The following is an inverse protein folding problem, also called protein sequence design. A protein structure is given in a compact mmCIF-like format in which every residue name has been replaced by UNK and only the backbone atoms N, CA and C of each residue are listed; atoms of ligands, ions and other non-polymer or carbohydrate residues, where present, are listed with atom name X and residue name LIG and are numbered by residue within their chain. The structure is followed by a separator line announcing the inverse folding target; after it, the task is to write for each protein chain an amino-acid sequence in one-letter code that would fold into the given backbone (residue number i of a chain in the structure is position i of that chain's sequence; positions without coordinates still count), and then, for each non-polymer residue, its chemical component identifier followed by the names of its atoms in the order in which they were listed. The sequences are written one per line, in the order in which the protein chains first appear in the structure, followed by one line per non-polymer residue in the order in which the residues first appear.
data_IF_324060527128
#
_entry.id   IF_324060527128
#
_cell.length_a   1.000
_cell.length_b   1.000
_cell.length_c   1.000
_cell.angle_alpha   90.00
_cell.angle_beta   90.00
_cell.angle_gamma   90.00
#
_symmetry.space_group_name_H-M   'P 1'
#
loop_
_entity.id
_entity.type
_entity.pdbx_description
1 polymer ?
#
# COMPACT_ATOMS: atom_id res chain seq x y z
N UNK A 1 -16.86 10.57 7.69
CA UNK A 1 -16.20 9.83 8.98
C UNK A 1 -14.78 9.90 8.59
N UNK A 2 -14.34 10.57 9.08
CA UNK A 2 -12.53 9.83 8.80
C UNK A 2 -12.04 9.12 10.24
N UNK A 3 -11.61 7.76 9.96
CA UNK A 3 -11.04 7.17 10.49
C UNK A 3 -10.58 7.71 11.85
N UNK A 4 -10.80 7.73 12.97
CA UNK A 4 -10.40 8.39 14.56
C UNK A 4 -9.40 6.93 15.28
N UNK A 5 -9.26 5.96 14.71
CA UNK A 5 -8.20 5.16 15.31
C UNK A 5 -8.16 4.22 14.16
N UNK A 6 -6.04 3.84 14.24
CA UNK A 6 -5.40 3.41 13.60
C UNK A 6 -3.94 3.47 13.24
N UNK A 7 -3.47 2.99 12.54
CA UNK A 7 -1.62 2.39 11.86
C UNK A 7 -1.96 4.26 11.22
N UNK A 8 -2.41 4.78 10.44
CA UNK A 8 -2.45 5.67 10.17
C UNK A 8 -3.68 6.51 10.24
N UNK A 9 -3.53 7.51 10.55
CA UNK A 9 -5.18 8.79 11.42
C UNK A 9 -4.29 10.15 10.53
N UNK A 10 -5.45 10.70 10.36
CA UNK A 10 -5.75 11.85 9.18
C UNK A 10 -6.26 12.69 10.04
N UNK A 11 -5.91 13.89 10.26
CA UNK A 11 -6.75 15.10 11.11
C UNK A 11 -7.01 16.52 10.33
N UNK A 12 -8.27 17.04 10.57
CA UNK A 12 -8.52 18.26 10.05
C UNK A 12 -8.87 19.08 11.07
N UNK A 13 -7.86 19.87 11.29
CA UNK A 13 -8.17 20.77 12.33
C UNK A 13 -9.44 22.33 11.95
N UNK A 14 -9.70 22.64 12.72
CA UNK A 14 -10.75 24.10 12.67
C UNK A 14 -9.68 25.09 11.76
N UNK A 15 -10.24 25.59 10.83
CA UNK A 15 -9.97 27.39 10.46
C UNK A 15 -8.85 27.53 11.48
N UNK A 16 -7.81 28.24 10.85
CA UNK A 16 -6.82 29.15 11.50
C UNK A 16 -5.93 28.19 12.77
N UNK A 17 -6.73 26.74 12.81
CA UNK A 17 -5.57 26.36 14.02
C UNK A 17 -4.60 24.82 13.79
N UNK A 18 -4.46 25.35 12.44
CA UNK A 18 -3.47 23.97 11.75
C UNK A 18 -2.56 23.73 12.61
N UNK A 19 -1.30 24.71 12.66
CA UNK A 19 -0.35 24.67 13.40
C UNK A 19 -0.35 24.67 15.10
N UNK A 20 -1.26 25.29 16.08
CA UNK A 20 -1.12 24.81 16.66
C UNK A 20 -1.55 23.37 16.88
N UNK A 21 -2.90 22.76 16.90
CA UNK A 21 -2.68 21.38 16.65
C UNK A 21 -1.52 20.63 16.25
N UNK A 22 -1.23 20.70 14.83
CA UNK A 22 0.32 19.89 14.63
C UNK A 22 0.93 20.29 16.08
N UNK A 23 1.58 21.09 16.08
CA UNK A 23 2.69 21.55 17.29
C UNK A 23 1.81 20.48 18.49
N UNK A 24 0.65 20.74 19.25
CA UNK A 24 0.25 19.94 20.21
C UNK A 24 0.69 18.71 20.12
N UNK A 25 0.33 17.98 19.25
CA UNK A 25 0.27 16.48 18.32
C UNK A 25 1.89 16.04 18.61
N UNK A 26 2.56 16.69 17.86
CA UNK A 26 4.10 16.82 17.52
C UNK A 26 5.58 17.01 18.95
N UNK A 27 4.30 17.57 19.37
CA UNK A 27 5.19 17.79 20.88
C UNK A 27 4.71 16.34 22.14
N UNK A 28 4.15 15.43 21.68
CA UNK A 28 3.79 13.62 22.02
C UNK A 28 3.94 12.70 21.09
N UNK A 29 5.09 13.39 19.91
CA UNK A 29 5.20 12.11 18.78
C UNK A 29 5.95 10.78 19.53
N UNK A 30 6.38 10.85 20.55
CA UNK A 30 7.55 9.85 21.34
C UNK A 30 6.42 9.09 21.87
N UNK A 31 6.04 9.53 22.70
CA UNK A 31 4.63 8.95 23.36
C UNK A 31 3.87 8.13 22.98
N UNK A 32 3.14 8.66 21.66
CA UNK A 32 2.02 8.25 20.63
C UNK A 32 2.98 7.09 19.89
N UNK A 33 4.12 6.86 20.20
CA UNK A 33 4.85 5.78 18.98
C UNK A 33 4.19 6.20 17.74
N UNK A 34 4.45 7.22 16.83
CA UNK A 34 3.85 7.79 15.92
C UNK A 34 5.06 8.67 14.87
N UNK A 35 4.87 8.76 13.48
CA UNK A 35 5.87 10.22 13.14
C UNK A 35 4.20 11.34 12.68
N UNK A 36 4.92 12.00 12.92
CA UNK A 36 3.62 13.26 12.84
C UNK A 36 4.12 14.25 11.53
N UNK A 37 3.37 14.21 10.22
CA UNK A 37 3.89 14.95 9.13
C UNK A 37 2.85 16.26 9.27
N UNK A 38 3.03 17.38 8.50
CA UNK A 38 2.35 18.47 7.94
C UNK A 38 2.11 17.90 6.17
N UNK A 39 1.40 17.58 5.78
CA UNK A 39 0.75 17.07 4.51
C UNK A 39 1.99 17.71 3.44
N UNK A 40 2.01 18.46 3.38
CA UNK A 40 3.75 19.11 2.64
C UNK A 40 5.01 18.42 2.82
N UNK A 41 5.09 17.51 4.40
CA UNK A 41 6.00 17.29 4.72
C UNK A 41 6.41 15.88 4.70
N UNK A 42 4.94 15.13 4.45
CA UNK A 42 4.93 13.49 3.85
C UNK A 42 6.04 13.04 3.38
N UNK A 43 6.63 12.21 3.17
CA UNK A 43 7.93 11.86 2.19
C UNK A 43 7.51 11.23 1.15
N UNK A 44 8.44 11.61 0.16
CA UNK A 44 8.02 11.41 -1.38
C UNK A 44 7.84 9.81 -1.28
N UNK A 45 8.65 9.18 -0.99
CA UNK A 45 8.11 7.22 -1.38
C UNK A 45 7.05 7.28 -1.24
N UNK A 46 6.47 7.61 0.27
CA UNK A 46 4.89 7.06 -0.23
C UNK A 46 3.65 7.70 -1.14
N UNK A 47 4.62 8.49 -1.87
CA UNK A 47 3.24 9.21 -2.76
C UNK A 47 1.91 9.45 -2.48
N UNK A 48 2.16 9.94 -1.24
CA UNK A 48 0.32 10.31 -0.44
C UNK A 48 0.28 11.94 0.22
N UNK A 49 0.60 13.14 -0.67
CA UNK A 49 0.60 14.42 -0.19
C UNK A 49 -0.36 14.85 -1.33
N UNK A 50 -0.02 14.12 -2.80
CA UNK A 50 -0.35 14.98 -3.56
C UNK A 50 -2.52 14.97 -3.84
N UNK A 51 -3.44 14.83 -3.25
CA UNK A 51 -4.59 14.85 -3.23
C UNK A 51 -5.20 15.60 -2.30
N UNK A 52 -6.40 16.48 -2.69
CA UNK A 52 -7.74 16.61 -1.58
C UNK A 52 -7.88 16.24 -0.72
N UNK A 53 -7.88 15.04 -0.45
CA UNK A 53 -8.52 13.89 0.51
C UNK A 53 -7.28 13.43 1.26
N UNK A 54 -6.16 14.05 1.06
CA UNK A 54 -5.34 14.14 2.22
C UNK A 54 -5.52 15.44 2.99
N UNK A 55 -5.85 14.86 4.68
CA UNK A 55 -5.71 15.67 5.17
C UNK A 55 -4.46 16.74 5.59
N UNK A 56 -4.71 17.92 6.59
CA UNK A 56 -3.54 18.28 6.45
C UNK A 56 -2.12 18.03 7.45
N UNK A 57 -2.77 17.46 8.53
CA UNK A 57 -1.96 16.80 9.30
C UNK A 57 -2.18 15.22 9.18
N UNK A 58 -1.02 14.45 8.88
CA UNK A 58 -1.23 12.71 9.01
C UNK A 58 -0.24 12.59 10.28
N UNK A 59 -0.84 11.04 10.75
CA UNK A 59 0.04 10.64 11.83
C UNK A 59 0.11 9.11 11.47
N UNK A 60 1.54 8.26 11.24
CA UNK A 60 1.93 7.25 10.72
C UNK A 60 2.54 6.54 12.51
N UNK A 61 1.71 5.41 12.68
CA UNK A 61 2.37 4.52 13.82
C UNK A 61 3.85 3.82 13.56
N UNK A 62 4.30 4.13 14.58
CA UNK A 62 5.37 2.92 14.68
C UNK A 62 4.63 1.69 14.38
N UNK A 63 5.20 0.37 14.06
CA UNK A 63 5.01 -0.68 13.64
C UNK A 63 4.26 -1.42 15.17
N UNK A 64 3.76 -2.15 15.31
CA UNK A 64 2.73 -3.02 16.53
C UNK A 64 2.29 -1.64 17.19
N UNK A 65 1.95 -0.15 17.27
CA UNK A 65 1.11 0.51 17.96
C UNK A 65 0.22 0.93 16.63
N UNK A 66 -0.85 2.02 17.64
CA UNK A 66 -1.49 2.52 17.20
C UNK A 66 -2.49 3.81 17.87
N UNK A 67 -2.60 4.84 17.31
CA UNK A 67 -3.39 5.71 17.71
C UNK A 67 -4.27 5.73 17.83
N UNK A 68 -5.27 6.19 19.21
CA UNK A 68 -6.11 5.63 19.23
C UNK A 68 -6.87 7.12 20.25
N UNK A 69 -8.26 7.31 20.05
CA UNK A 69 -8.83 8.25 20.78
C UNK A 69 -9.40 7.90 21.89
N UNK A 70 -9.44 6.58 22.03
CA UNK A 70 -10.55 6.01 23.53
C UNK A 70 -9.62 4.14 23.74
N UNK A 71 -8.11 4.87 24.78
CA UNK A 71 -7.21 3.73 24.85
C UNK A 71 -8.12 2.30 25.59
N UNK A 72 -8.43 3.06 26.50
CA UNK A 72 -9.49 2.24 27.17
C UNK A 72 -10.12 1.45 26.53
N UNK A 73 -10.72 1.99 25.91
CA UNK A 73 -11.87 0.55 25.18
C UNK A 73 -11.29 -0.21 23.81
N UNK A 74 -10.15 0.29 23.54
CA UNK A 74 -9.18 -0.18 22.50
C UNK A 74 -9.04 -1.56 23.37
N UNK A 75 -8.18 -1.47 24.48
CA UNK A 75 -7.57 -2.51 25.78
C UNK A 75 -8.24 -3.48 25.52
N UNK A 76 -9.85 -3.15 26.06
CA UNK A 76 -10.80 -3.72 26.45
C UNK A 76 -11.45 -4.86 25.20
N UNK A 77 -10.94 -4.52 23.84
CA UNK A 77 -11.28 -5.42 22.54
C UNK A 77 -10.02 -6.04 22.04
N UNK A 78 -9.27 -6.27 22.86
CA UNK A 78 -8.21 -6.92 22.86
C UNK A 78 -7.92 -7.57 21.16
N UNK A 79 -7.23 -6.50 20.54
CA UNK A 79 -7.43 -5.93 19.19
C UNK A 79 -6.30 -7.28 18.37
N UNK A 80 -6.23 -7.52 17.85
CA UNK A 80 -5.97 -8.83 16.75
C UNK A 80 -4.71 -7.74 16.28
N UNK A 81 -4.32 -7.92 14.74
CA UNK A 81 -3.22 -7.87 13.76
C UNK A 81 -3.86 -6.50 13.53
N UNK A 82 -3.09 -5.63 13.23
CA UNK A 82 -3.29 -4.17 12.54
C UNK A 82 -2.25 -3.92 11.31
N UNK A 83 -2.67 -3.12 10.60
CA UNK A 83 -1.99 -2.97 9.30
C UNK A 83 -2.03 -1.65 8.98
N UNK A 84 -1.41 -0.97 7.70
CA UNK A 84 -1.81 0.01 7.10
C UNK A 84 -0.63 1.17 7.53
N UNK A 85 0.90 0.46 8.10
CA UNK A 85 2.00 1.33 8.51
C UNK A 85 2.78 1.60 6.72
N UNK A 86 3.51 2.21 7.08
CA UNK A 86 4.68 2.14 6.18
C UNK A 86 4.88 0.94 5.54
N UNK A 87 4.81 1.65 4.07
CA UNK A 87 4.83 0.09 3.25
C UNK A 87 6.15 -0.78 2.67
N UNK A 88 7.17 0.16 3.27
CA UNK A 88 8.82 -0.69 3.66
C UNK A 88 8.69 -2.37 4.35
N UNK A 89 7.91 -1.76 5.71
CA UNK A 89 8.05 -2.84 6.53
C UNK A 89 7.56 -4.04 5.66
N UNK A 90 8.84 -5.04 6.49
CA UNK A 90 8.58 -6.69 5.89
C UNK A 90 7.04 -7.30 6.31
N UNK A 91 5.88 -6.57 7.39
CA UNK A 91 4.79 -7.25 8.18
C UNK A 91 3.71 -6.81 7.50
N UNK A 92 3.91 -5.26 6.08
CA UNK A 92 3.21 -4.54 5.24
C UNK A 92 3.45 -5.03 3.62
N UNK A 93 4.21 -6.31 3.46
CA UNK A 93 4.15 -6.10 2.49
C UNK A 93 3.28 -8.15 2.07
N UNK A 94 2.98 -7.67 0.79
CA UNK A 94 2.14 -9.31 0.29
C UNK A 94 3.15 -10.12 -0.25
N UNK A 95 2.45 -11.08 -0.50
CA UNK A 95 3.17 -11.76 -1.11
C UNK A 95 2.84 -12.32 -3.08
N UNK A 96 3.00 -12.31 -4.03
CA UNK A 96 3.03 -12.76 -4.97
C UNK A 96 3.46 -13.47 -5.69
N UNK A 97 2.54 -14.06 -6.10
CA UNK A 97 2.79 -15.50 -7.19
C UNK A 97 1.94 -15.54 -8.80
N UNK A 98 3.00 -16.29 -9.54
CA UNK A 98 2.26 -15.80 -11.00
C UNK A 98 2.97 -17.31 -11.31
N UNK A 99 1.69 -18.08 -11.85
CA UNK A 99 1.81 -19.32 -12.84
C UNK A 99 1.05 -18.98 -14.27
N UNK A 100 1.95 -19.43 -15.10
CA UNK A 100 1.37 -19.92 -16.76
C UNK A 100 2.26 -19.89 -17.56
N UNK A 101 1.30 -19.90 -18.90
CA UNK A 101 2.68 -20.50 -19.75
C UNK A 101 3.58 -19.48 -20.18
N UNK A 102 3.22 -18.11 -20.07
CA UNK A 102 4.21 -16.96 -20.33
C UNK A 102 4.83 -16.54 -18.99
N UNK A 103 4.54 -17.00 -18.09
CA UNK A 103 5.83 -16.60 -16.91
C UNK A 103 6.67 -18.24 -16.79
N UNK A 104 7.89 -17.41 -16.61
CA UNK A 104 9.47 -18.58 -16.11
C UNK A 104 8.63 -19.55 -15.02
N UNK A 105 9.39 -20.47 -15.47
CA UNK A 105 8.93 -21.69 -14.02
C UNK A 105 10.33 -21.49 -13.44
N UNK A 106 10.03 -22.00 -12.06
CA UNK A 106 11.41 -21.69 -10.85
C UNK A 106 12.15 -20.45 -11.04
N UNK A 107 10.95 -19.23 -11.20
CA UNK A 107 11.58 -18.23 -11.63
C UNK A 107 11.77 -17.39 -9.84
N UNK A 108 12.39 -16.50 -9.42
CA UNK A 108 12.42 -15.79 -8.11
C UNK A 108 12.52 -14.35 -8.39
N UNK A 109 11.58 -13.62 -8.91
CA UNK A 109 11.71 -12.21 -8.42
C UNK A 109 12.13 -11.66 -7.34
N UNK A 110 12.73 -10.73 -7.42
CA UNK A 110 13.16 -9.55 -6.27
C UNK A 110 11.99 -9.03 -5.76
N UNK A 111 11.57 -8.06 -4.46
CA UNK A 111 10.78 -8.07 -4.58
C UNK A 111 10.09 -6.25 -5.86
N UNK A 112 8.74 -6.47 -5.69
CA UNK A 112 8.64 -5.41 -6.78
C UNK A 112 7.32 -4.59 -6.31
N UNK A 113 7.30 -3.49 -6.90
CA UNK A 113 5.78 -2.75 -6.43
C UNK A 113 4.57 -3.09 -6.77
N UNK A 114 3.22 -2.99 -6.02
CA UNK A 114 2.40 -3.42 -6.62
C UNK A 114 1.37 -2.50 -7.90
N UNK A 115 2.27 -1.26 -7.98
CA UNK A 115 1.83 -0.83 -9.26
C UNK A 115 2.09 -1.14 -10.78
N UNK A 116 3.23 -1.95 -10.32
CA UNK A 116 3.99 -2.40 -11.27
C UNK A 116 3.07 -3.92 -12.29
N UNK A 117 2.33 -3.86 -11.48
CA UNK A 117 1.18 -5.35 -11.38
C UNK A 117 0.21 -5.15 -13.11
N UNK A 118 -0.62 -3.79 -12.98
CA UNK A 118 -1.07 -3.18 -14.26
C UNK A 118 -0.44 -3.21 -15.65
N UNK A 119 0.78 -2.80 -15.90
CA UNK A 119 1.17 -2.35 -16.82
C UNK A 119 1.84 -4.01 -17.47
N UNK A 120 2.11 -5.01 -16.29
CA UNK A 120 2.40 -6.82 -16.69
C UNK A 120 1.26 -7.46 -16.87
N UNK A 121 0.00 -6.71 -16.48
CA UNK A 121 -1.32 -7.46 -16.79
C UNK A 121 -1.82 -7.03 -18.68
N UNK A 122 -1.03 -5.76 -18.38
CA UNK A 122 -1.45 -5.26 -19.82
C UNK A 122 -0.40 -5.89 -20.89
N UNK A 123 0.59 -5.98 -20.82
CA UNK A 123 1.47 -7.18 -21.28
C UNK A 123 1.48 -8.28 -21.88
N UNK A 124 0.30 -8.84 -20.81
CA UNK A 124 0.31 -10.48 -20.92
C UNK A 124 -0.82 -10.42 -21.83
N UNK A 125 -1.99 -9.85 -21.66
CA UNK A 125 -3.45 -9.75 -22.22
C UNK A 125 -2.61 -9.03 -24.03
N UNK A 126 -1.86 -8.23 -24.38
CA UNK A 126 -1.30 -7.88 -25.16
C UNK A 126 -2.11 -6.47 -25.81
N UNK A 127 -2.51 -5.54 -24.76
CA UNK A 127 -3.72 -4.41 -24.86
C UNK A 127 -2.06 -3.34 -23.93
N UNK A 128 -2.46 -2.10 -24.80
CA UNK A 128 -1.93 -0.83 -24.25
C UNK A 128 -1.95 -0.64 -23.14
N UNK A 129 -1.05 -0.51 -22.24
CA UNK A 129 -1.96 0.17 -20.84
C UNK A 129 -1.87 1.63 -21.00
N UNK A 130 -2.83 2.34 -19.84
CA UNK A 130 -3.28 3.51 -20.25
C UNK A 130 -2.23 4.45 -19.18
N UNK A 131 -1.94 5.42 -18.75
CA UNK A 131 -1.08 6.37 -18.06
C UNK A 131 -1.29 5.45 -16.66
N UNK A 132 -0.18 5.49 -16.08
CA UNK A 132 -0.02 4.96 -14.53
C UNK A 132 1.56 5.32 -14.24
N UNK A 133 1.41 4.68 -12.76
CA UNK A 133 2.63 4.87 -12.26
C UNK A 133 3.59 3.81 -12.09
N UNK A 134 3.10 3.00 -12.93
CA UNK A 134 4.03 1.17 -12.77
C UNK A 134 5.16 1.25 -14.14
N UNK A 135 6.06 0.33 -13.61
CA UNK A 135 6.90 0.27 -15.33
C UNK A 135 7.21 -1.27 -15.48
N UNK A 136 6.79 -1.77 -16.44
CA UNK A 136 6.94 -2.80 -17.58
C UNK A 136 8.21 -3.68 -16.87
N UNK A 137 9.70 -2.41 -16.91
CA UNK A 137 10.83 -3.02 -16.61
C UNK A 137 11.03 -3.77 -15.42
N UNK A 138 10.17 -3.44 -14.27
CA UNK A 138 10.47 -4.17 -12.96
C UNK A 138 9.98 -5.66 -12.73
N UNK A 139 8.76 -5.67 -14.00
CA UNK A 139 8.44 -7.42 -14.08
C UNK A 139 8.45 -8.07 -14.89
N UNK A 140 8.87 -7.34 -16.31
CA UNK A 140 9.32 -8.11 -17.59
C UNK A 140 10.15 -9.32 -17.46
N UNK A 141 11.36 -9.67 -16.42
CA UNK A 141 12.14 -10.34 -16.48
C UNK A 141 11.01 -11.75 -15.78
N UNK A 142 10.21 -11.57 -15.32
CA UNK A 142 9.24 -12.90 -14.93
C UNK A 142 9.05 -13.53 -16.11
N UNK A 143 8.87 -13.20 -17.37
CA UNK A 143 8.32 -13.64 -18.79
C UNK A 143 9.49 -14.08 -19.21
N UNK A 144 8.88 -15.14 -20.05
CA UNK A 144 9.67 -15.49 -21.07
C UNK A 144 9.49 -15.07 -22.38
N UNK A 145 11.14 -14.96 -22.95
CA UNK A 145 11.35 -14.37 -24.31
C UNK A 145 10.13 -14.41 -25.44
N UNK A 146 9.60 -15.89 -25.27
CA UNK A 146 8.61 -15.47 -26.33
C UNK A 146 7.05 -15.82 -25.62
N UNK A 147 6.60 -14.76 -25.51
CA UNK A 147 5.20 -14.65 -24.50
C UNK A 147 4.46 -14.92 -26.04
N UNK A 148 3.34 -15.96 -25.52
CA UNK A 148 2.39 -16.44 -26.43
C UNK A 148 1.10 -15.55 -26.36
N UNK A 149 0.84 -14.48 -27.96
CA UNK A 149 0.07 -14.01 -28.03
C UNK A 149 -1.32 -14.59 -28.46
N UNK A 150 -1.26 -15.66 -28.50
CA UNK A 150 -2.54 -16.60 -28.58
C UNK A 150 -3.04 -17.06 -27.41
N UNK A 151 -3.75 -16.61 -26.96
CA UNK A 151 -4.57 -17.83 -25.34
C UNK A 151 -5.51 -18.65 -26.03
N UNK A 152 -4.25 -19.79 -26.80
CA UNK A 152 -4.81 -21.05 -27.24
C UNK A 152 -5.67 -21.54 -25.83
N UNK A 153 -7.12 -21.08 -25.12
CA UNK A 153 -7.88 -21.61 -23.99
C UNK A 153 -8.08 -23.11 -24.47
N UNK A 154 -7.48 -23.94 -24.80
CA UNK A 154 -7.96 -25.18 -24.44
C UNK A 154 -9.05 -24.76 -22.85
N UNK A 155 -10.61 -25.44 -23.38
CA UNK A 155 -11.06 -25.45 -22.68
C UNK A 155 -10.64 -26.16 -21.01
N UNK A 156 -10.63 -25.65 -19.96
CA UNK A 156 -10.65 -26.36 -18.88
C UNK A 156 -11.25 -28.22 -19.00
N UNK A 157 -10.99 -29.36 -19.09
CA UNK A 157 -11.46 -30.18 -19.40
C UNK A 157 -11.81 -30.53 -17.78
N UNK A 158 -13.24 -30.15 -17.34
CA UNK A 158 -13.82 -30.69 -15.90
C UNK A 158 -13.38 -32.27 -16.23
N UNK A 159 -12.20 -33.21 -15.35
CA UNK A 159 -12.61 -34.15 -15.01
C UNK A 159 -13.60 -34.60 -14.14
N UNK A 160 -15.01 -34.77 -14.49
CA UNK A 160 -15.95 -35.53 -13.71
C UNK A 160 -15.47 -36.82 -13.22
N UNK A 161 -14.58 -36.89 -12.55
CA UNK A 161 -14.59 -37.98 -11.48
C UNK A 161 -15.97 -38.41 -11.08
#
# INVERSE_FOLDING_TARGET
MVPRDGAVIQILPEDGQEDAVYQSIKDQEDEMHATVYKKEDIPEHYHFKNNRRVMPIVAIADEGWLVVDKPQKYKKSHPGGGHGYDNRLMSMRPFFLAYGPNFKANYKQESIENVDIYPLICKLLGVDPAPNNGSLSNTEDMLKVNINKRWNLKPCAYNTD
#
